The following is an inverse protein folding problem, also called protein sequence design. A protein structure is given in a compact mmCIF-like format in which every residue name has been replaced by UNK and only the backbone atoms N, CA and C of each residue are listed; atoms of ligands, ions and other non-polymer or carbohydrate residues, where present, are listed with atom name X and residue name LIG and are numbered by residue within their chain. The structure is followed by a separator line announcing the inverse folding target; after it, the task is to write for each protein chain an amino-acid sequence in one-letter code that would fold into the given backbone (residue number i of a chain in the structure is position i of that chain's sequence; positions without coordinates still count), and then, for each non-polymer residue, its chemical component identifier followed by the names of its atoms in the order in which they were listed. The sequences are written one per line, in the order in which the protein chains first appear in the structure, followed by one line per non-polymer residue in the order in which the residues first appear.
data_IF_836141601728
#
_entry.id   IF_836141601728
#
_cell.length_a   1.000
_cell.length_b   1.000
_cell.length_c   1.000
_cell.angle_alpha   90.00
_cell.angle_beta   90.00
_cell.angle_gamma   90.00
#
_symmetry.space_group_name_H-M   'P 1'
#
loop_
_entity.id
_entity.type
_entity.pdbx_description
1 polymer ?
#
# COMPACT_ATOMS: atom_id res chain seq x y z
N UNK A 1 29.54 9.89 -0.47
CA UNK A 1 28.18 9.18 0.30
C UNK A 1 28.49 7.83 -0.01
N UNK A 2 28.67 6.83 1.57
CA UNK A 2 28.44 5.50 1.30
C UNK A 2 27.65 4.98 0.83
N UNK A 3 28.18 3.84 0.21
CA UNK A 3 27.25 2.62 -0.69
C UNK A 3 25.93 2.20 -0.20
N UNK A 4 26.05 2.43 1.49
CA UNK A 4 25.15 2.03 2.65
C UNK A 4 24.29 3.24 2.48
N UNK A 5 24.41 4.40 2.51
CA UNK A 5 23.60 5.92 2.77
C UNK A 5 22.49 6.00 0.99
N UNK A 6 22.87 5.29 0.04
CA UNK A 6 23.10 5.54 -1.40
C UNK A 6 21.75 4.67 -0.73
N UNK A 7 21.81 3.28 -1.16
CA UNK A 7 20.92 2.22 -0.37
C UNK A 7 19.65 2.99 0.51
N UNK A 8 20.00 3.33 1.33
CA UNK A 8 18.85 3.91 2.76
C UNK A 8 17.93 5.18 2.43
N UNK A 9 18.89 5.87 1.23
CA UNK A 9 18.28 6.59 1.38
C UNK A 9 17.07 6.68 -0.11
N UNK A 10 17.68 5.82 -1.20
CA UNK A 10 16.94 5.18 -2.38
C UNK A 10 15.69 4.58 -1.75
N UNK A 11 15.69 3.61 -0.72
CA UNK A 11 15.10 2.66 -0.30
C UNK A 11 13.77 3.29 0.08
N UNK A 12 14.06 4.23 1.52
CA UNK A 12 13.07 5.50 1.76
C UNK A 12 12.49 6.40 1.02
N UNK A 13 12.89 6.98 -0.16
CA UNK A 13 12.07 7.51 -1.26
C UNK A 13 11.07 6.81 -2.00
N UNK A 14 11.41 4.93 -2.46
CA UNK A 14 11.15 4.16 -3.07
C UNK A 14 9.85 3.70 -2.42
N UNK A 15 9.90 3.50 -0.63
CA UNK A 15 9.01 2.90 -0.05
C UNK A 15 7.74 3.89 0.29
N UNK A 16 8.10 5.45 0.27
CA UNK A 16 7.54 6.19 0.18
C UNK A 16 6.69 6.67 -1.35
N UNK A 17 6.98 6.68 -1.93
CA UNK A 17 6.32 6.63 -3.58
C UNK A 17 5.33 5.43 -3.70
N UNK A 18 5.71 4.38 -3.30
CA UNK A 18 5.03 2.71 -3.56
C UNK A 18 3.76 3.00 -2.30
N UNK A 19 3.97 3.66 -1.42
CA UNK A 19 2.24 3.94 -0.89
C UNK A 19 1.88 5.06 -1.08
N UNK A 20 1.88 5.88 -1.58
CA UNK A 20 1.80 7.51 -2.41
C UNK A 20 0.85 6.85 -3.39
N UNK A 21 1.54 6.43 -4.36
CA UNK A 21 0.78 5.73 -5.80
C UNK A 21 -0.21 4.15 -5.67
N UNK A 22 0.29 3.79 -4.44
CA UNK A 22 -0.47 2.61 -4.07
C UNK A 22 -2.14 2.96 -3.58
N UNK A 23 -2.12 3.59 -3.02
CA UNK A 23 -3.39 4.17 -2.23
C UNK A 23 -4.26 5.13 -3.57
N UNK A 24 -3.95 5.11 -4.56
CA UNK A 24 -4.60 6.40 -5.57
C UNK A 24 -5.73 5.67 -6.10
N UNK A 25 -5.58 4.50 -6.44
CA UNK A 25 -6.54 3.69 -7.06
C UNK A 25 -7.45 3.02 -6.24
N UNK A 26 -7.20 2.42 -4.80
CA UNK A 26 -8.19 1.90 -4.28
C UNK A 26 -9.33 3.47 -3.87
N UNK A 27 -8.74 4.31 -3.54
CA UNK A 27 -9.38 5.79 -2.91
C UNK A 27 -10.27 5.94 -4.23
N UNK A 28 -9.61 5.96 -5.27
CA UNK A 28 -10.93 6.24 -6.50
C UNK A 28 -12.14 5.23 -6.42
N UNK A 29 -11.54 4.40 -6.52
CA UNK A 29 -12.47 2.55 -6.82
C UNK A 29 -13.57 2.32 -5.40
N UNK A 30 -13.36 3.04 -4.12
CA UNK A 30 -13.82 2.96 -2.89
C UNK A 30 -15.50 4.03 -2.76
N UNK A 31 -14.60 5.27 -3.14
CA UNK A 31 -15.19 6.05 -3.40
C UNK A 31 -16.67 6.32 -4.00
N UNK A 32 -16.14 5.62 -5.45
CA UNK A 32 -17.12 5.41 -6.24
C UNK A 32 -18.12 4.25 -6.05
N UNK A 33 -17.73 3.29 -5.85
CA UNK A 33 -18.40 2.18 -5.22
C UNK A 33 -19.18 2.22 -4.35
N UNK A 34 -18.78 3.70 -3.04
CA UNK A 34 -19.57 3.55 -1.78
C UNK A 34 -20.86 5.31 -2.07
N UNK A 35 -20.48 5.63 -3.02
CA UNK A 35 -21.47 6.63 -3.53
C UNK A 35 -22.31 5.78 -4.74
N UNK A 36 -22.25 4.76 -5.24
CA UNK A 36 -23.73 4.32 -6.30
C UNK A 36 -24.16 3.33 -4.87
N UNK A 37 -23.69 2.44 -3.82
CA UNK A 37 -24.18 2.07 -2.65
C UNK A 37 -25.17 2.89 -2.21
N UNK A 38 -25.01 4.20 -1.69
CA UNK A 38 -25.66 5.35 -1.56
C UNK A 38 -26.99 5.62 -2.01
N UNK A 39 -26.79 5.46 -2.98
CA UNK A 39 -27.86 5.99 -4.28
C UNK A 39 -28.76 4.54 -4.20
N UNK A 40 -28.13 3.69 -3.97
CA UNK A 40 -28.91 2.37 -4.04
C UNK A 40 -29.69 2.04 -2.75
N UNK A 41 -29.47 2.18 -2.03
CA UNK A 41 -29.84 2.59 -0.09
C UNK A 41 -30.87 3.50 -0.73
N UNK A 42 -30.74 4.78 -0.77
CA UNK A 42 -31.97 6.13 -0.85
C UNK A 42 -33.05 5.41 -1.65
N UNK A 43 -32.83 4.74 -3.15
CA UNK A 43 -33.54 4.22 -3.37
C UNK A 43 -34.77 2.74 -3.12
N UNK A 44 -33.87 2.35 -2.32
CA UNK A 44 -34.58 0.69 -1.84
C UNK A 44 -33.67 0.83 -0.67
N UNK A 45 -34.62 1.30 0.62
CA UNK A 45 -34.23 1.41 2.34
C UNK A 45 -34.14 -0.16 2.49
N UNK A 46 -35.33 -0.76 1.81
CA UNK A 46 -35.47 -2.32 2.40
C UNK A 46 -34.36 -3.33 2.26
N UNK A 47 -33.62 -2.99 0.93
CA UNK A 47 -32.22 -3.83 1.00
C UNK A 47 -31.04 -3.17 1.18
N UNK A 48 -30.98 -2.35 2.08
CA UNK A 48 -29.95 -1.67 2.92
C UNK A 48 -29.13 -2.70 3.38
N UNK A 49 -29.55 -3.64 4.43
CA UNK A 49 -28.47 -4.63 5.21
C UNK A 49 -28.02 -5.18 3.92
N UNK A 50 -28.31 -6.10 2.77
CA UNK A 50 -27.49 -6.89 2.05
C UNK A 50 -27.11 -5.89 1.09
N UNK A 51 -27.10 -4.62 0.92
CA UNK A 51 -26.10 -3.91 -0.17
C UNK A 51 -25.08 -3.77 0.67
N UNK A 52 -24.91 -3.06 2.07
CA UNK A 52 -23.92 -3.06 2.50
C UNK A 52 -23.09 -4.01 2.87
N UNK A 53 -23.52 -5.16 3.20
CA UNK A 53 -22.56 -6.27 3.57
C UNK A 53 -21.94 -6.51 2.48
N UNK A 54 -22.41 -6.41 1.10
CA UNK A 54 -21.79 -6.38 -0.44
C UNK A 54 -20.94 -5.11 -0.66
N UNK A 55 -21.20 -4.10 -0.09
CA UNK A 55 -20.36 -3.10 -0.33
C UNK A 55 -19.01 -3.08 0.35
N UNK A 56 -18.81 -3.27 1.60
CA UNK A 56 -17.93 -3.75 2.37
C UNK A 56 -17.09 -5.15 2.16
N UNK A 57 -17.54 -6.24 1.27
CA UNK A 57 -16.80 -7.91 1.13
C UNK A 57 -16.02 -6.82 -0.02
N UNK A 58 -16.69 -5.92 -0.92
CA UNK A 58 -16.25 -5.42 -2.16
C UNK A 58 -14.50 -4.24 -2.08
N UNK A 59 -14.72 -3.48 -1.46
CA UNK A 59 -13.92 -2.37 -0.63
C UNK A 59 -12.73 -3.01 0.46
N UNK A 60 -12.67 -4.51 0.73
CA UNK A 60 -11.88 -5.00 1.51
C UNK A 60 -10.81 -6.16 0.47
N UNK A 61 -12.05 -6.30 -0.63
CA UNK A 61 -11.26 -6.72 -1.72
C UNK A 61 -10.18 -6.00 -2.72
N UNK A 62 -10.50 -4.60 -2.37
CA UNK A 62 -10.11 -3.10 -3.14
C UNK A 62 -8.98 -2.88 -2.62
N UNK A 63 -9.11 -2.60 -1.08
CA UNK A 63 -8.62 -2.07 -0.34
C UNK A 63 -6.85 -2.79 -0.06
N UNK A 64 -7.12 -4.47 -0.55
CA UNK A 64 -5.76 -5.20 -0.63
C UNK A 64 -4.73 -4.90 -1.46
N UNK A 65 -4.67 -4.05 -2.28
CA UNK A 65 -3.98 -3.39 -3.45
C UNK A 65 -2.96 -2.54 -2.69
N UNK A 66 -3.66 -1.27 -2.41
CA UNK A 66 -2.99 -0.40 -1.16
C UNK A 66 -2.14 -0.82 0.24
N UNK A 67 -2.85 -2.31 0.53
CA UNK A 67 -2.43 -3.36 1.37
C UNK A 67 -0.58 -3.84 1.29
N UNK A 68 -0.99 -4.29 -0.08
CA UNK A 68 0.21 -4.89 -0.79
C UNK A 68 1.53 -4.09 -1.19
N UNK A 69 1.02 -2.43 -1.23
CA UNK A 69 2.08 -1.70 -1.58
C UNK A 69 2.50 -0.88 0.15
N UNK A 70 1.61 -0.99 1.12
CA UNK A 70 2.33 -0.85 2.40
C UNK A 70 2.97 -2.03 2.98
N UNK A 71 2.75 -2.95 2.64
CA UNK A 71 3.82 -4.50 3.23
C UNK A 71 4.92 -3.85 2.40
N UNK A 72 4.93 -3.31 1.25
CA UNK A 72 6.34 -3.61 0.40
C UNK A 72 7.28 -2.04 1.26
N UNK A 73 6.50 -1.21 1.55
CA UNK A 73 6.86 -0.15 1.88
C UNK A 73 7.55 -0.22 3.60
N UNK A 74 6.97 -1.23 4.15
CA UNK A 74 7.09 -1.49 5.15
C UNK A 74 8.25 -2.99 5.29
N UNK A 75 8.46 -3.69 4.47
CA UNK A 75 9.70 -4.54 3.87
C UNK A 75 11.19 -3.69 3.95
N UNK A 76 10.70 -2.38 2.82
CA UNK A 76 11.73 -1.72 3.05
C UNK A 76 12.42 -0.54 3.96
N UNK A 77 11.66 -0.51 4.79
CA UNK A 77 11.67 0.69 5.72
C UNK A 77 12.55 -0.69 7.05
N UNK A 78 11.95 -1.49 7.37
CA UNK A 78 12.03 -2.41 8.90
C UNK A 78 12.83 -3.57 8.44
N UNK A 79 12.57 -4.07 7.48
CA UNK A 79 13.23 -5.80 6.89
C UNK A 79 13.75 -5.78 5.79
N UNK A 80 14.85 -4.16 5.30
CA UNK A 80 15.53 -4.18 3.76
C UNK A 80 16.41 -5.40 3.53
N UNK A 81 16.42 -6.25 2.73
CA UNK A 81 17.09 -7.30 2.24
C UNK A 81 18.45 -7.01 1.54
N UNK A 82 18.84 -5.61 1.53
CA UNK A 82 19.63 -5.34 0.83
C UNK A 82 20.61 -4.51 2.41
N UNK A 83 20.55 -4.60 3.16
CA UNK A 83 21.57 -4.20 4.47
C UNK A 83 22.39 -5.21 4.80
N UNK A 84 22.04 -6.27 4.35
CA UNK A 84 23.27 -7.90 4.52
C UNK A 84 24.16 -7.74 3.64
N UNK A 85 23.75 -7.44 2.41
CA UNK A 85 24.48 -7.60 1.42
C UNK A 85 25.12 -6.13 0.95
N UNK A 86 24.68 -4.82 1.70
CA UNK A 86 25.36 -3.75 1.62
C UNK A 86 26.62 -3.40 2.56
N UNK A 87 26.39 -4.00 3.68
CA UNK A 87 27.27 -4.35 5.17
C UNK A 87 28.46 -5.13 4.78
N UNK A 88 28.15 -6.56 4.12
CA UNK A 88 28.96 -7.69 3.77
C UNK A 88 30.11 -6.47 2.38
N UNK A 89 29.32 -6.16 1.28
CA UNK A 89 29.99 -5.11 0.44
C UNK A 89 30.85 -3.98 1.39
N UNK A 90 30.41 -3.51 2.43
CA UNK A 90 31.35 -2.45 3.22
C UNK A 90 32.61 -3.00 3.36
N UNK A 91 32.50 -4.31 4.30
CA UNK A 91 33.54 -5.28 5.04
C UNK A 91 34.30 -5.41 3.83
N UNK A 92 34.10 -6.07 2.43
CA UNK A 92 35.14 -6.41 1.52
C UNK A 92 35.52 -5.07 0.88
N UNK A 93 34.82 -4.14 0.68
CA UNK A 93 36.01 -2.94 0.12
C UNK A 93 36.85 -2.41 1.54
N UNK A 94 37.07 -2.40 2.36
CA UNK A 94 37.56 -1.92 3.54
C UNK A 94 38.86 -3.03 4.00
N UNK A 95 39.48 -3.80 3.05
CA UNK A 95 40.59 -4.92 4.02
C UNK A 95 41.52 -4.72 2.03
#
# INVERSE_FOLDING_TARGET
MTDLGIIAGVSIFTAGLTVAFGAIGPALGEGRAASTALSAIAQQPDAAPTISRTLFVSLAMIESTAIYCFVVAMILIFANPFWTAAVEAAQAAGG
#
